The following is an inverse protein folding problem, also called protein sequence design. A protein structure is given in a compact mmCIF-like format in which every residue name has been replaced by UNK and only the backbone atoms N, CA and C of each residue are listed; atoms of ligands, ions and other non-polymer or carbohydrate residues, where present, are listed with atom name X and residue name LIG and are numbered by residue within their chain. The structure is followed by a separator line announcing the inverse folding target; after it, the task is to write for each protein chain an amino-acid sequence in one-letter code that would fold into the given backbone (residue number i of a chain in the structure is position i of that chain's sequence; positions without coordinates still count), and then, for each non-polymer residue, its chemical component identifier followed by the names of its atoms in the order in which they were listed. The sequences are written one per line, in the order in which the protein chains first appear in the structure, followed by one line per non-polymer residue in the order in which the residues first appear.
data_IF_295977246334
#
_entry.id   IF_295977246334
#
_cell.length_a   1.000
_cell.length_b   1.000
_cell.length_c   1.000
_cell.angle_alpha   90.00
_cell.angle_beta   90.00
_cell.angle_gamma   90.00
#
_symmetry.space_group_name_H-M   'P 1'
#
loop_
_entity.id
_entity.type
_entity.pdbx_description
1 polymer ?
#
# COMPACT_ATOMS: atom_id res chain seq x y z
N UNK A 1 8.85 0.34 -60.65
CA UNK A 1 9.81 -0.23 -59.87
C UNK A 1 9.41 -0.07 -58.48
N UNK A 2 8.68 -1.43 -58.02
CA UNK A 2 8.05 -1.01 -56.61
C UNK A 2 9.01 -1.47 -55.74
N UNK A 3 9.58 -0.71 -54.49
CA UNK A 3 9.91 -1.49 -53.86
C UNK A 3 9.38 -1.63 -52.49
N UNK A 4 9.82 -2.73 -51.73
CA UNK A 4 9.04 -3.80 -50.89
C UNK A 4 9.30 -2.98 -49.49
N UNK A 5 8.44 -3.16 -48.61
CA UNK A 5 8.08 -2.79 -46.94
C UNK A 5 9.18 -3.34 -46.53
N UNK A 6 10.09 -2.26 -45.43
CA UNK A 6 10.57 -2.87 -44.47
C UNK A 6 9.90 -3.90 -43.36
N UNK A 7 10.83 -5.22 -43.19
CA UNK A 7 10.55 -6.05 -42.19
C UNK A 7 10.54 -5.51 -40.89
N UNK A 8 9.69 -5.86 -39.94
CA UNK A 8 9.52 -5.30 -38.43
C UNK A 8 9.59 -6.61 -38.01
N UNK A 9 10.92 -7.45 -38.24
CA UNK A 9 11.20 -8.60 -36.86
C UNK A 9 10.74 -8.24 -35.85
N UNK A 10 9.71 -8.99 -35.48
CA UNK A 10 9.21 -9.18 -34.03
C UNK A 10 10.05 -9.82 -32.79
N UNK A 11 10.94 -9.33 -32.33
CA UNK A 11 11.92 -10.01 -31.07
C UNK A 11 10.71 -10.70 -30.75
N UNK A 12 9.91 -11.56 -30.42
CA UNK A 12 9.49 -12.53 -29.59
C UNK A 12 10.34 -13.20 -28.80
N UNK A 13 11.28 -13.36 -28.19
CA UNK A 13 11.83 -14.18 -27.01
C UNK A 13 12.52 -13.24 -25.49
N UNK A 14 11.80 -12.63 -24.93
CA UNK A 14 11.96 -13.24 -23.77
C UNK A 14 10.84 -13.45 -22.94
N UNK A 15 10.58 -14.73 -22.98
CA UNK A 15 10.30 -15.76 -21.88
C UNK A 15 11.41 -15.71 -20.84
N UNK A 16 10.97 -14.31 -20.13
CA UNK A 16 11.64 -14.64 -18.83
C UNK A 16 10.33 -14.46 -18.32
N UNK A 17 9.69 -15.78 -17.74
CA UNK A 17 9.73 -16.68 -16.33
C UNK A 17 8.92 -15.82 -15.37
N UNK A 18 7.32 -15.44 -15.24
CA UNK A 18 6.86 -14.58 -13.97
C UNK A 18 7.33 -15.99 -12.97
N UNK A 19 8.37 -16.11 -12.61
CA UNK A 19 8.45 -17.03 -11.51
C UNK A 19 8.00 -16.31 -10.28
N UNK A 20 6.80 -16.74 -10.15
CA UNK A 20 5.70 -16.98 -8.81
C UNK A 20 7.31 -16.80 -7.96
N UNK A 21 6.99 -15.75 -6.84
CA UNK A 21 6.50 -15.61 -5.96
C UNK A 21 7.04 -16.36 -4.88
N UNK A 22 7.68 -16.07 -3.56
CA UNK A 22 7.62 -16.62 -2.52
C UNK A 22 8.90 -16.62 -2.32
N UNK A 23 9.95 -15.72 -1.73
CA UNK A 23 10.34 -15.21 -0.77
C UNK A 23 9.86 -15.20 0.82
N UNK A 24 9.37 -16.58 1.64
CA UNK A 24 9.35 -16.71 2.86
C UNK A 24 10.08 -16.14 3.94
N UNK A 25 9.71 -14.30 3.88
CA UNK A 25 10.75 -14.22 5.11
C UNK A 25 9.25 -13.91 5.99
N UNK A 26 8.62 -14.68 6.88
CA UNK A 26 7.72 -15.38 7.61
C UNK A 26 8.57 -13.82 8.98
N UNK A 27 8.38 -12.98 8.81
CA UNK A 27 7.97 -11.73 9.67
C UNK A 27 6.25 -11.73 9.93
N UNK A 28 5.57 -12.54 10.64
CA UNK A 28 4.46 -12.25 11.21
C UNK A 28 4.60 -11.02 11.87
N UNK A 29 4.52 -9.93 11.42
CA UNK A 29 4.26 -8.63 11.80
C UNK A 29 3.40 -7.79 10.87
N UNK A 30 2.14 -7.88 11.29
CA UNK A 30 0.91 -7.03 10.53
C UNK A 30 1.22 -5.86 10.46
N UNK A 31 1.07 -5.54 9.08
CA UNK A 31 2.28 -4.35 8.32
C UNK A 31 1.36 -3.01 9.03
N UNK A 32 2.69 -2.08 9.51
CA UNK A 32 1.87 -1.14 10.40
C UNK A 32 1.75 0.27 9.35
N UNK A 33 1.37 0.90 9.44
CA UNK A 33 0.88 2.31 8.69
C UNK A 33 2.09 2.70 9.24
N UNK A 34 2.98 3.44 8.09
CA UNK A 34 4.39 4.26 8.40
C UNK A 34 4.12 5.85 8.59
N UNK A 35 2.77 6.10 9.02
CA UNK A 35 2.83 8.02 9.75
C UNK A 35 2.71 7.89 10.99
N UNK A 36 1.18 6.26 11.47
CA UNK A 36 1.41 6.52 13.14
C UNK A 36 1.45 5.44 13.96
N UNK A 37 2.07 4.46 13.30
CA UNK A 37 2.84 3.21 13.40
C UNK A 37 1.63 1.79 13.78
N UNK A 38 0.05 2.06 14.14
CA UNK A 38 -0.82 1.33 14.04
C UNK A 38 -1.00 0.10 12.95
N UNK A 39 -1.67 -0.77 13.23
CA UNK A 39 -2.00 -2.01 12.15
C UNK A 39 -2.87 -1.35 11.00
N UNK A 40 -1.75 -1.89 9.91
CA UNK A 40 -2.68 -1.69 8.73
C UNK A 40 -3.75 -2.04 8.43
N UNK A 41 -4.32 -3.29 8.85
CA UNK A 41 -6.26 -3.59 8.85
C UNK A 41 -6.88 -2.89 9.65
N UNK A 42 -6.84 -2.15 10.95
CA UNK A 42 -7.29 -0.77 10.86
C UNK A 42 -7.44 0.30 10.31
N UNK A 43 -7.16 0.34 8.56
CA UNK A 43 -6.96 1.59 7.91
C UNK A 43 -7.80 1.52 6.81
N UNK A 44 -8.93 1.54 6.73
CA UNK A 44 -9.37 2.08 5.43
C UNK A 44 -8.31 3.08 4.24
N UNK A 45 -8.41 2.99 2.92
CA UNK A 45 -7.70 3.88 2.09
C UNK A 45 -7.42 5.57 2.53
N UNK A 46 -8.60 6.03 3.10
CA UNK A 46 -8.92 7.41 3.47
C UNK A 46 -7.98 7.51 4.68
N UNK A 47 -8.31 6.75 5.72
CA UNK A 47 -7.17 6.96 6.81
C UNK A 47 -5.64 6.48 6.12
N UNK A 48 -5.30 5.68 5.40
CA UNK A 48 -3.70 5.66 4.85
C UNK A 48 -3.36 6.64 4.27
N UNK A 49 -4.12 8.10 3.86
CA UNK A 49 -3.99 9.22 2.97
C UNK A 49 -4.02 10.42 4.60
N UNK A 50 -5.10 9.84 5.00
CA UNK A 50 -5.41 11.21 6.08
C UNK A 50 -3.91 11.04 7.14
N UNK A 51 -3.32 10.48 7.38
CA UNK A 51 -2.06 9.89 8.11
C UNK A 51 -0.96 10.04 7.55
N UNK A 52 -0.84 9.81 6.15
CA UNK A 52 0.51 10.47 5.04
C UNK A 52 0.46 11.85 5.23
N UNK A 53 -0.47 12.53 4.54
CA UNK A 53 -0.76 14.06 4.67
C UNK A 53 -0.10 14.87 6.50
N UNK A 54 -0.71 13.85 7.00
CA UNK A 54 -0.69 14.71 8.19
C UNK A 54 0.95 14.69 8.82
N UNK A 55 1.51 13.61 8.89
CA UNK A 55 2.79 13.15 8.57
C UNK A 55 3.55 14.26 7.95
N UNK A 56 3.55 13.92 6.47
CA UNK A 56 4.19 14.60 5.99
C UNK A 56 4.58 16.18 5.93
N UNK A 57 2.80 16.79 6.58
CA UNK A 57 2.86 18.63 6.59
C UNK A 57 3.26 18.87 7.95
N UNK A 58 3.68 18.00 8.82
CA UNK A 58 3.84 17.72 10.56
C UNK A 58 2.84 18.49 11.32
N UNK A 59 1.79 18.18 11.14
CA UNK A 59 0.72 18.48 11.98
C UNK A 59 0.20 18.27 13.06
N UNK A 60 -0.23 18.78 13.81
CA UNK A 60 -0.68 18.02 14.96
C UNK A 60 -1.88 17.92 15.80
N UNK A 61 -2.42 16.56 15.17
CA UNK A 61 -3.58 16.12 14.51
C UNK A 61 -3.79 14.58 14.91
N UNK A 62 -4.67 14.05 15.94
CA UNK A 62 -4.44 12.59 16.29
C UNK A 62 -5.02 11.97 14.53
N UNK A 63 -4.44 10.79 14.43
CA UNK A 63 -4.92 10.52 13.67
C UNK A 63 -6.36 9.27 13.74
N UNK A 64 -6.83 9.29 12.51
CA UNK A 64 -8.58 8.66 11.93
C UNK A 64 -8.54 7.13 12.56
N UNK A 65 -7.45 6.62 12.56
CA UNK A 65 -7.28 5.07 12.90
C UNK A 65 -8.50 4.41 13.71
N UNK A 66 -9.21 3.84 13.60
CA UNK A 66 -10.19 3.21 14.21
C UNK A 66 -9.43 2.74 15.70
N UNK A 67 -8.56 2.08 15.41
CA UNK A 67 -7.77 0.91 16.70
C UNK A 67 -7.07 2.30 17.60
N UNK A 68 -6.91 3.65 17.81
CA UNK A 68 -6.86 4.75 18.56
C UNK A 68 -8.60 5.36 18.90
N UNK A 69 -9.09 5.70 18.29
CA UNK A 69 -10.50 5.74 18.79
C UNK A 69 -11.46 4.81 19.59
N UNK A 70 -11.13 3.15 19.26
CA UNK A 70 -11.87 2.40 19.91
C UNK A 70 -11.53 2.24 21.94
N UNK A 71 -10.15 2.99 22.06
CA UNK A 71 -9.77 3.35 23.38
C UNK A 71 -10.40 4.52 23.82
N UNK A 72 -10.73 5.86 23.02
CA UNK A 72 -11.14 6.70 23.17
C UNK A 72 -12.49 6.90 23.30
N UNK A 73 -13.45 6.47 22.92
CA UNK A 73 -15.13 6.23 22.21
C UNK A 73 -15.39 5.19 23.16
N UNK A 74 -15.53 4.39 24.62
CA UNK A 74 -15.53 4.02 25.58
C UNK A 74 -16.97 4.90 25.96
N UNK A 75 -18.23 5.54 25.50
CA UNK A 75 -18.88 5.78 26.03
C UNK A 75 -20.01 5.09 26.35
N UNK A 76 -20.01 4.85 27.35
CA UNK A 76 -21.32 3.70 27.96
C UNK A 76 -22.51 4.94 28.14
N UNK A 77 -23.73 4.39 26.60
CA UNK A 77 -24.71 4.29 26.75
C UNK A 77 -25.44 3.59 27.96
N UNK A 78 -25.79 4.72 29.06
CA UNK A 78 -26.89 4.39 30.08
C UNK A 78 -28.48 4.12 29.02
#
# INVERSE_FOLDING_TARGET
MASNPTDMSNSADVSRSHASQQVAGSTDSAPSCPACGHSLDSHDALGIRFCGVTSDRNLDRKCICPEEHASTHHYTRY
#
